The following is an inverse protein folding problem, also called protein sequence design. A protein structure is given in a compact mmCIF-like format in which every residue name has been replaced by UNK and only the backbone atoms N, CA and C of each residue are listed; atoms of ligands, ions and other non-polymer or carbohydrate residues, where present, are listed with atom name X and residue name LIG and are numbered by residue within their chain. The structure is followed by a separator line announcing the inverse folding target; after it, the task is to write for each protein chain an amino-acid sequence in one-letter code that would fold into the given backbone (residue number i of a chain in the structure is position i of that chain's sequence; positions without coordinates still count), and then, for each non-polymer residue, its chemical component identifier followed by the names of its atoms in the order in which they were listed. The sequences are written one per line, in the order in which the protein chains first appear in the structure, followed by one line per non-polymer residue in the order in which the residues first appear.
data_IF_759490198521
#
_entry.id   IF_759490198521
#
_cell.length_a   1.000
_cell.length_b   1.000
_cell.length_c   1.000
_cell.angle_alpha   90.00
_cell.angle_beta   90.00
_cell.angle_gamma   90.00
#
_symmetry.space_group_name_H-M   'P 1'
#
loop_
_entity.id
_entity.type
_entity.pdbx_description
1 polymer ?
#
# COMPACT_ATOMS: atom_id res chain seq x y z
N UNK A 1 -1.89 2.77 3.20
CA UNK A 1 -2.60 3.16 4.75
C UNK A 1 -3.91 4.20 4.65
N UNK A 2 -3.88 5.15 3.56
CA UNK A 2 -4.47 6.46 3.44
C UNK A 2 -5.99 6.31 2.78
N UNK A 3 -5.81 5.17 1.87
CA UNK A 3 -7.02 4.46 0.77
C UNK A 3 -7.63 4.09 2.04
N UNK A 4 -7.18 2.88 2.83
CA UNK A 4 -7.86 2.11 3.52
C UNK A 4 -8.56 2.96 4.89
N UNK A 5 -7.88 4.39 5.35
CA UNK A 5 -8.95 4.66 6.15
C UNK A 5 -9.63 6.18 5.29
N UNK A 6 -9.49 6.41 4.26
CA UNK A 6 -10.53 6.73 3.11
C UNK A 6 -11.91 6.37 3.49
N UNK A 7 -11.56 5.00 2.96
CA UNK A 7 -12.60 4.15 2.46
C UNK A 7 -13.80 3.73 3.75
N UNK A 8 -12.99 3.41 4.87
CA UNK A 8 -13.68 3.26 6.38
C UNK A 8 -14.77 4.10 6.54
N UNK A 9 -14.01 5.88 6.50
CA UNK A 9 -14.86 6.82 6.58
C UNK A 9 -15.50 7.45 6.15
N UNK A 10 -15.40 6.76 5.11
CA UNK A 10 -16.55 7.03 3.55
C UNK A 10 -17.99 5.90 3.94
N UNK A 11 -17.63 4.96 4.68
CA UNK A 11 -18.53 3.64 4.96
C UNK A 11 -19.24 3.94 6.17
N UNK A 12 -18.54 4.61 7.00
CA UNK A 12 -18.75 5.41 8.55
C UNK A 12 -20.35 6.87 8.65
N UNK A 13 -19.67 7.30 7.80
CA UNK A 13 -20.73 8.76 6.98
C UNK A 13 -21.59 8.33 6.34
N UNK A 14 -21.71 7.23 5.61
CA UNK A 14 -23.10 6.91 5.13
C UNK A 14 -23.65 5.95 5.46
N UNK A 15 -23.16 5.59 7.34
CA UNK A 15 -23.99 4.81 7.71
C UNK A 15 -24.96 5.52 8.97
N UNK A 16 -24.34 6.37 9.70
CA UNK A 16 -25.05 7.92 10.10
C UNK A 16 -26.38 8.12 9.65
N UNK A 17 -26.29 8.33 8.49
CA UNK A 17 -27.79 8.56 7.81
C UNK A 17 -28.76 8.18 8.12
N UNK A 18 -28.68 6.91 8.37
CA UNK A 18 -29.78 6.02 8.50
C UNK A 18 -29.94 5.16 9.50
N UNK A 19 -29.82 5.98 10.44
CA UNK A 19 -30.33 5.81 12.00
C UNK A 19 -31.34 6.81 12.84
N UNK A 20 -31.69 7.92 11.85
CA UNK A 20 -32.54 8.24 12.47
C UNK A 20 -34.19 8.58 12.32
N UNK A 21 -34.59 7.24 11.99
CA UNK A 21 -36.02 7.30 12.17
C UNK A 21 -36.67 6.25 12.60
N UNK A 22 -37.11 5.99 13.83
CA UNK A 22 -38.10 4.83 14.42
C UNK A 22 -39.16 6.23 15.78
N UNK A 23 -39.87 6.60 15.12
CA UNK A 23 -40.73 7.12 15.70
C UNK A 23 -42.20 6.56 15.59
N UNK A 24 -42.62 6.29 16.58
CA UNK A 24 -43.89 5.46 16.83
C UNK A 24 -44.95 5.87 16.60
N UNK A 25 -45.52 5.38 15.39
CA UNK A 25 -46.83 6.00 14.70
C UNK A 25 -47.95 5.99 15.98
N UNK A 26 -48.66 7.44 16.15
CA UNK A 26 -49.69 6.89 17.29
C UNK A 26 -51.13 6.49 16.16
N UNK A 27 -51.34 5.23 16.94
CA UNK A 27 -52.77 5.00 16.58
C UNK A 27 -53.79 6.21 16.54
N UNK A 28 -54.81 6.23 15.39
CA UNK A 28 -55.03 7.40 15.09
C UNK A 28 -56.84 6.48 15.74
N UNK A 29 -57.05 7.37 16.42
CA UNK A 29 -59.03 6.76 16.62
C UNK A 29 -59.86 7.60 15.71
N UNK A 30 -60.10 6.47 15.20
CA UNK A 30 -61.11 6.31 13.91
C UNK A 30 -62.21 7.56 14.09
N UNK A 31 -62.26 8.76 13.40
CA UNK A 31 -63.31 9.38 13.61
C UNK A 31 -64.05 9.15 11.85
N UNK A 32 -64.97 9.09 11.77
CA UNK A 32 -66.04 8.69 10.51
C UNK A 32 -66.32 9.80 9.81
N UNK A 33 -65.14 9.80 8.39
CA UNK A 33 -65.38 10.92 7.43
C UNK A 33 -67.01 11.17 7.36
N UNK A 34 -67.25 12.41 7.07
CA UNK A 34 -68.44 12.91 5.92
C UNK A 34 -68.14 12.66 4.75
N UNK A 35 -69.42 12.19 4.03
CA UNK A 35 -69.43 11.83 2.87
C UNK A 35 -68.92 13.48 1.96
N UNK A 36 -68.71 14.72 2.18
CA UNK A 36 -68.51 15.78 1.81
C UNK A 36 -67.10 15.94 1.45
N UNK A 37 -66.31 15.38 2.85
CA UNK A 37 -65.16 15.38 2.93
C UNK A 37 -64.21 14.29 2.43
N UNK A 38 -64.62 13.43 2.16
CA UNK A 38 -64.16 12.17 1.68
C UNK A 38 -64.88 12.73 0.29
N UNK A 39 -65.47 13.53 -0.76
CA UNK A 39 -65.48 13.34 -2.12
C UNK A 39 -64.45 14.46 -2.38
N UNK A 40 -63.97 15.07 -1.36
CA UNK A 40 -63.11 16.15 -1.58
C UNK A 40 -62.14 15.85 -1.85
N UNK A 41 -61.39 14.58 -0.71
CA UNK A 41 -60.36 13.90 -0.76
C UNK A 41 -60.39 13.20 -2.12
N UNK A 42 -60.87 12.39 -2.16
CA UNK A 42 -61.24 11.48 -3.91
C UNK A 42 -60.65 12.31 -4.70
N UNK A 43 -61.67 13.18 -5.11
CA UNK A 43 -61.22 14.31 -6.00
C UNK A 43 -60.25 14.73 -6.43
N UNK A 44 -59.40 14.97 -5.31
CA UNK A 44 -58.06 15.61 -4.72
C UNK A 44 -57.18 14.40 -5.32
N UNK A 45 -57.31 13.35 -4.47
CA UNK A 45 -56.38 11.76 -5.09
C UNK A 45 -56.64 11.53 -6.25
N UNK A 46 -57.90 11.81 -7.40
CA UNK A 46 -57.94 11.11 -8.44
C UNK A 46 -57.55 12.63 -9.33
N UNK A 47 -57.10 13.67 -9.04
CA UNK A 47 -56.31 14.44 -9.70
C UNK A 47 -57.40 15.16 -10.80
N UNK A 48 -58.41 15.29 -9.87
CA UNK A 48 -59.87 15.55 -11.11
C UNK A 48 -60.54 17.31 -10.32
N UNK A 49 -59.39 17.92 -10.78
CA UNK A 49 -59.08 19.36 -10.55
C UNK A 49 -60.91 20.73 -10.49
N UNK A 50 -60.95 20.54 -12.10
CA UNK A 50 -62.33 20.97 -12.66
C UNK A 50 -63.21 20.37 -11.84
N UNK A 51 -63.81 19.01 -11.56
CA UNK A 51 -64.63 18.31 -11.03
C UNK A 51 -64.73 19.23 -9.45
N UNK A 52 -63.73 19.01 -8.68
CA UNK A 52 -63.32 19.97 -7.39
C UNK A 52 -64.22 21.26 -7.08
N UNK A 53 -63.60 21.92 -8.24
CA UNK A 53 -64.39 23.46 -8.10
C UNK A 53 -65.42 23.48 -8.83
N UNK A 54 -65.83 22.90 -9.45
CA UNK A 54 -67.32 23.09 -9.94
C UNK A 54 -68.39 22.18 -8.72
N UNK A 55 -67.97 21.03 -7.74
CA UNK A 55 -68.36 20.96 -6.75
C UNK A 55 -68.70 21.75 -5.43
N UNK A 56 -67.77 22.10 -5.25
CA UNK A 56 -67.35 23.06 -4.00
C UNK A 56 -68.00 24.59 -4.42
N UNK A 57 -68.65 24.62 -5.55
CA UNK A 57 -69.22 26.08 -5.74
C UNK A 57 -70.34 25.62 -5.54
N UNK A 58 -70.98 24.58 -6.40
CA UNK A 58 -72.18 23.89 -6.19
C UNK A 58 -72.87 23.75 -4.80
N UNK A 59 -71.73 22.92 -3.79
CA UNK A 59 -72.15 22.58 -2.62
C UNK A 59 -72.40 23.53 -1.70
N UNK A 60 -71.14 24.80 -2.04
CA UNK A 60 -72.04 25.91 -0.92
C UNK A 60 -73.14 26.86 -1.23
N UNK A 61 -73.10 26.89 -2.57
CA UNK A 61 -74.36 27.28 -3.04
C UNK A 61 -75.87 26.87 -2.30
N UNK A 62 -75.44 25.38 -2.22
CA UNK A 62 -76.94 24.72 -2.18
C UNK A 62 -77.21 25.12 -0.80
N UNK A 63 -75.73 24.93 0.45
CA UNK A 63 -75.90 24.93 1.40
C UNK A 63 -76.10 26.53 2.12
N UNK A 64 -75.55 27.51 1.12
CA UNK A 64 -76.48 29.14 1.60
C UNK A 64 -77.66 28.83 1.11
N UNK A 65 -78.27 28.34 0.55
CA UNK A 65 -79.57 28.19 0.16
C UNK A 65 -80.63 27.34 1.11
N UNK A 66 -79.99 26.53 2.09
CA UNK A 66 -80.96 25.86 3.36
C UNK A 66 -81.36 24.67 2.45
N UNK A 67 -80.89 24.05 0.94
CA UNK A 67 -81.56 23.06 0.29
C UNK A 67 -80.89 21.98 1.02
N UNK A 68 -79.61 21.96 1.77
CA UNK A 68 -78.73 20.61 2.12
C UNK A 68 -78.62 20.78 3.88
N UNK A 69 -79.24 19.98 4.53
CA UNK A 69 -79.04 20.13 5.88
C UNK A 69 -77.63 19.07 6.45
N UNK A 70 -76.52 19.66 6.87
CA UNK A 70 -75.13 19.40 7.39
C UNK A 70 -75.66 18.00 8.03
N UNK A 71 -76.31 18.16 8.93
CA UNK A 71 -77.29 16.64 9.89
C UNK A 71 -77.90 15.44 9.34
N UNK A 72 -78.13 15.61 7.98
CA UNK A 72 -78.78 14.30 6.81
C UNK A 72 -77.52 14.09 5.66
N UNK A 73 -76.04 14.90 5.83
CA UNK A 73 -74.93 14.28 5.79
C UNK A 73 -74.93 12.77 6.37
N UNK A 74 -74.73 11.57 5.83
CA UNK A 74 -74.42 10.46 6.31
C UNK A 74 -72.85 10.36 6.18
N UNK A 75 -72.72 9.24 7.36
CA UNK A 75 -71.17 9.02 7.19
C UNK A 75 -70.37 8.19 6.09
N UNK A 76 -69.03 8.19 5.87
CA UNK A 76 -68.76 7.30 4.86
C UNK A 76 -68.50 5.73 5.18
N UNK A 77 -68.90 4.61 4.50
CA UNK A 77 -68.81 3.29 5.45
C UNK A 77 -67.43 2.96 5.29
N UNK A 78 -67.06 2.50 6.40
CA UNK A 78 -66.09 2.52 7.15
C UNK A 78 -64.84 0.97 6.58
N UNK A 79 -65.70 0.33 5.68
CA UNK A 79 -65.12 -0.54 4.69
C UNK A 79 -64.08 0.21 3.24
N UNK A 80 -64.53 1.36 2.89
CA UNK A 80 -63.85 2.13 2.01
C UNK A 80 -62.53 2.43 2.45
N UNK A 81 -62.69 3.28 3.76
CA UNK A 81 -61.83 3.72 4.90
C UNK A 81 -60.72 2.67 4.66
N UNK A 82 -61.35 1.22 5.42
CA UNK A 82 -60.28 0.78 5.76
C UNK A 82 -59.54 0.12 4.53
N UNK A 83 -59.99 -0.26 3.53
CA UNK A 83 -59.43 -0.28 1.80
C UNK A 83 -58.13 0.51 1.49
N UNK A 84 -58.49 1.81 1.76
CA UNK A 84 -57.63 3.00 1.69
C UNK A 84 -56.72 3.19 2.47
N UNK A 85 -56.29 2.53 3.98
CA UNK A 85 -55.60 2.23 5.17
C UNK A 85 -54.58 1.38 4.50
N UNK A 86 -55.09 -0.09 4.03
CA UNK A 86 -54.71 -1.00 3.41
C UNK A 86 -54.15 -0.70 2.06
N UNK A 87 -54.68 0.06 0.87
CA UNK A 87 -54.07 0.38 -0.12
C UNK A 87 -52.04 1.12 0.50
N UNK A 88 -52.54 2.21 1.28
CA UNK A 88 -51.70 3.26 2.25
C UNK A 88 -50.65 2.23 2.27
N UNK A 89 -50.88 1.18 3.28
CA UNK A 89 -50.23 0.67 4.00
C UNK A 89 -48.71 -0.19 3.10
N UNK A 90 -49.93 -0.98 1.68
CA UNK A 90 -49.07 -1.81 1.18
C UNK A 90 -48.23 -0.88 0.30
N UNK A 91 -48.40 0.24 0.14
CA UNK A 91 -47.85 1.67 -0.36
C UNK A 91 -46.08 1.60 0.12
N UNK A 92 -46.70 1.41 1.24
CA UNK A 92 -45.71 2.21 2.31
C UNK A 92 -44.43 0.66 2.81
N UNK A 93 -45.17 -0.27 2.64
CA UNK A 93 -44.65 -1.61 2.89
C UNK A 93 -43.93 -1.87 1.52
N UNK A 94 -43.86 -1.62 0.29
CA UNK A 94 -43.21 -2.04 -0.67
C UNK A 94 -42.19 -0.61 -1.03
N UNK A 95 -42.26 0.31 -0.75
CA UNK A 95 -41.05 1.65 -0.43
C UNK A 95 -40.41 0.86 0.47
N UNK A 96 -40.63 0.40 1.84
CA UNK A 96 -39.77 -0.08 3.23
C UNK A 96 -38.84 -1.55 2.37
N UNK A 97 -39.75 -2.19 1.14
CA UNK A 97 -38.83 -3.07 0.68
C UNK A 97 -37.87 -3.13 -0.34
N UNK A 98 -38.24 -1.82 -1.18
CA UNK A 98 -37.42 -1.60 -2.20
C UNK A 98 -35.96 -0.52 -1.40
N UNK A 99 -36.09 0.03 -0.04
CA UNK A 99 -35.30 0.77 0.36
C UNK A 99 -34.47 -0.28 1.10
N UNK A 100 -34.71 -1.21 1.89
CA UNK A 100 -33.89 -2.50 2.30
C UNK A 100 -33.13 -3.48 1.45
N UNK A 101 -33.48 -3.26 0.41
CA UNK A 101 -33.12 -4.02 -1.01
C UNK A 101 -32.27 -3.45 -1.54
N UNK A 102 -32.11 -2.36 -1.48
CA UNK A 102 -31.30 -0.85 -1.96
C UNK A 102 -29.92 -1.39 -1.36
N UNK A 103 -30.12 -0.62 0.10
CA UNK A 103 -28.98 -1.21 1.39
C UNK A 103 -28.37 -2.46 1.31
N UNK A 104 -29.68 -3.51 1.39
CA UNK A 104 -28.42 -4.57 1.10
C UNK A 104 -27.84 -4.76 0.35
N UNK A 105 -28.18 -4.44 -1.53
CA UNK A 105 -27.40 -4.35 -2.50
C UNK A 105 -25.94 -3.26 -2.06
N UNK A 106 -26.26 -2.34 -1.95
CA UNK A 106 -25.20 -1.18 -1.03
C UNK A 106 -24.19 -2.04 -0.35
N UNK A 107 -24.70 -2.56 0.58
CA UNK A 107 -23.84 -3.31 1.77
C UNK A 107 -22.92 -4.43 0.98
N UNK A 108 -23.62 -5.24 0.01
CA UNK A 108 -22.83 -6.31 -0.67
C UNK A 108 -21.59 -5.84 -1.14
N UNK A 109 -21.71 -4.48 -2.18
CA UNK A 109 -21.03 -4.11 -3.08
C UNK A 109 -20.04 -3.41 -2.31
N UNK A 110 -19.66 -2.73 -1.13
CA UNK A 110 -19.06 -2.31 -0.08
C UNK A 110 -17.96 -3.71 -0.08
N UNK A 111 -18.83 -4.77 0.77
CA UNK A 111 -17.97 -5.64 1.45
C UNK A 111 -16.65 -6.35 0.26
N UNK A 112 -17.68 -6.38 -1.14
CA UNK A 112 -16.67 -7.23 -2.38
C UNK A 112 -15.47 -5.83 -2.12
N UNK A 113 -15.36 -5.01 -2.11
CA UNK A 113 -14.71 -3.70 -1.87
C UNK A 113 -13.30 -3.98 -1.08
N UNK A 114 -14.16 -4.00 0.10
CA UNK A 114 -13.48 -4.11 1.76
C UNK A 114 -12.53 -5.70 1.56
N UNK A 115 -13.10 -6.34 0.81
CA UNK A 115 -12.69 -7.91 0.45
C UNK A 115 -11.49 -8.11 0.23
N UNK A 116 -11.89 -7.12 -1.33
CA UNK A 116 -10.58 -7.14 -2.61
C UNK A 116 -8.78 -6.28 -1.70
N UNK A 117 -9.37 -5.48 -1.31
CA UNK A 117 -8.17 -4.32 -0.49
C UNK A 117 -7.64 -5.46 0.76
N UNK A 118 -8.69 -6.24 1.11
CA UNK A 118 -7.86 -7.09 2.68
C UNK A 118 -7.13 -7.71 1.93
N UNK A 119 -7.22 -8.45 0.86
CA UNK A 119 -6.71 -9.67 0.00
C UNK A 119 -5.70 -8.73 -0.79
N UNK A 120 -5.42 -7.91 -1.42
CA UNK A 120 -4.43 -7.22 -1.63
C UNK A 120 -3.27 -6.70 -0.69
N UNK A 121 -3.68 -6.45 0.37
CA UNK A 121 -2.94 -5.98 1.71
C UNK A 121 -2.47 -7.30 2.75
N UNK A 122 -3.13 -8.66 1.97
CA UNK A 122 -2.38 -9.80 3.00
C UNK A 122 -1.50 -10.18 1.87
N UNK A 123 -1.89 -10.02 0.61
CA UNK A 123 -0.57 -10.71 -0.60
C UNK A 123 0.37 -9.61 -0.74
N UNK A 124 0.18 -8.45 -0.49
CA UNK A 124 1.50 -7.68 -0.24
C UNK A 124 2.21 -7.61 0.76
N UNK A 125 1.68 -7.81 2.04
CA UNK A 125 2.73 -8.15 3.22
C UNK A 125 3.65 -9.51 3.16
N UNK A 126 3.02 -10.47 2.25
CA UNK A 126 3.37 -12.03 2.43
C UNK A 126 4.33 -11.47 1.46
N UNK A 127 3.98 -10.96 0.27
CA UNK A 127 5.44 -10.49 -0.78
C UNK A 127 6.53 -9.86 -0.26
N UNK A 128 6.11 -8.90 0.45
CA UNK A 128 7.53 -7.76 1.14
C UNK A 128 7.89 -8.64 2.10
N UNK A 129 7.53 -9.82 2.83
CA UNK A 129 8.05 -10.49 4.13
C UNK A 129 9.00 -11.49 3.22
N UNK A 130 8.41 -12.30 1.93
CA UNK A 130 10.02 -12.98 1.56
C UNK A 130 10.64 -12.35 0.73
N UNK A 131 10.30 -11.30 0.32
CA UNK A 131 11.74 -10.31 -0.42
C UNK A 131 12.47 -9.63 0.94
N UNK A 132 11.83 -9.23 2.18
CA UNK A 132 12.99 -9.34 3.47
C UNK A 132 13.80 -10.06 3.35
N UNK A 133 12.99 -11.52 3.68
CA UNK A 133 13.80 -12.61 4.20
C UNK A 133 14.60 -13.38 3.11
N UNK A 134 14.61 -13.19 1.91
CA UNK A 134 15.59 -13.43 0.93
C UNK A 134 16.98 -12.45 1.32
N UNK A 135 16.34 -11.20 1.46
CA UNK A 135 17.72 -9.81 1.33
C UNK A 135 18.26 -10.33 2.48
N UNK A 136 17.50 -10.82 4.05
CA UNK A 136 18.71 -11.26 5.38
C UNK A 136 19.24 -12.65 4.89
N UNK A 137 19.07 -13.45 4.04
CA UNK A 137 19.55 -14.67 3.90
C UNK A 137 21.01 -13.98 3.43
N UNK A 138 20.81 -13.04 2.29
CA UNK A 138 21.73 -12.57 1.02
C UNK A 138 22.61 -12.28 1.92
N UNK A 139 22.44 -10.72 2.78
CA UNK A 139 23.20 -10.16 4.06
C UNK A 139 24.25 -10.91 4.30
N UNK A 140 23.47 -12.59 5.20
CA UNK A 140 23.97 -12.89 5.73
C UNK A 140 24.96 -13.89 5.37
N UNK A 141 24.54 -14.09 4.15
CA UNK A 141 25.92 -15.39 3.31
C UNK A 141 26.92 -14.21 3.22
N UNK A 142 26.33 -12.58 2.75
CA UNK A 142 27.42 -12.01 2.52
C UNK A 142 28.38 -11.77 3.65
N UNK A 143 28.22 -11.17 4.86
CA UNK A 143 28.82 -11.27 6.21
C UNK A 143 29.86 -12.19 6.62
N UNK A 144 29.28 -14.02 6.30
CA UNK A 144 30.13 -15.13 6.10
C UNK A 144 31.32 -14.84 5.31
N UNK A 145 31.22 -14.74 4.12
CA UNK A 145 32.34 -14.43 3.00
C UNK A 145 32.71 -13.01 3.57
N UNK A 146 32.69 -12.29 3.65
CA UNK A 146 33.74 -10.53 4.10
C UNK A 146 34.36 -11.71 5.59
N UNK A 147 33.52 -12.18 6.45
CA UNK A 147 34.22 -12.80 7.96
C UNK A 147 35.51 -13.67 6.88
N UNK A 148 35.66 -14.56 6.20
CA UNK A 148 36.65 -15.55 5.52
C UNK A 148 37.79 -14.51 4.88
N UNK A 149 37.78 -13.13 4.61
CA UNK A 149 38.69 -12.38 3.82
C UNK A 149 39.61 -12.52 5.17
N UNK A 150 38.88 -11.80 6.47
CA UNK A 150 40.09 -11.28 7.76
C UNK A 150 41.18 -12.36 7.64
N UNK A 151 40.95 -13.51 7.65
CA UNK A 151 42.12 -14.48 7.76
C UNK A 151 43.36 -14.73 6.94
N UNK A 152 42.72 -14.53 5.84
CA UNK A 152 43.35 -14.41 4.50
C UNK A 152 44.52 -12.99 3.91
N UNK A 153 43.99 -11.79 4.94
CA UNK A 153 44.56 -10.82 4.78
C UNK A 153 45.70 -10.77 5.73
N UNK A 154 44.73 -11.23 7.08
CA UNK A 154 46.19 -11.28 8.11
C UNK A 154 47.00 -12.32 8.31
N UNK A 155 47.08 -13.46 7.55
CA UNK A 155 48.17 -14.42 6.74
C UNK A 155 49.22 -13.61 5.63
N UNK A 156 48.43 -12.59 4.47
CA UNK A 156 49.08 -12.03 3.41
C UNK A 156 50.11 -11.22 4.74
N UNK A 157 49.32 -10.14 5.48
CA UNK A 157 50.50 -9.00 6.32
C UNK A 157 51.07 -9.79 6.87
N UNK A 158 51.24 -11.08 7.60
CA UNK A 158 52.27 -12.13 8.00
C UNK A 158 53.49 -12.46 7.26
N UNK A 159 53.11 -12.66 5.89
CA UNK A 159 53.84 -12.88 5.00
C UNK A 159 55.00 -12.11 4.21
N UNK A 160 54.02 -11.33 4.09
CA UNK A 160 54.79 -9.68 3.83
C UNK A 160 55.70 -9.17 4.81
N UNK A 161 55.35 -9.23 6.31
CA UNK A 161 56.14 -8.33 7.42
C UNK A 161 57.62 -9.89 7.26
N UNK A 162 57.50 -11.11 7.24
CA UNK A 162 58.29 -12.32 7.70
C UNK A 162 58.96 -11.91 5.93
N UNK A 163 58.94 -11.52 4.72
CA UNK A 163 59.63 -11.89 3.67
C UNK A 163 60.28 -10.10 3.72
N UNK A 164 60.26 -9.48 4.41
CA UNK A 164 60.37 -8.35 4.71
C UNK A 164 62.10 -8.57 5.44
N UNK A 165 61.60 -9.06 6.85
CA UNK A 165 62.88 -9.04 7.86
C UNK A 165 63.77 -10.46 7.08
N UNK A 166 62.89 -11.17 6.27
CA UNK A 166 64.34 -11.95 5.69
C UNK A 166 64.84 -11.53 4.30
N UNK A 167 64.35 -10.24 3.91
CA UNK A 167 65.10 -9.54 2.90
C UNK A 167 66.23 -8.60 3.64
N UNK A 168 66.32 -8.27 4.71
CA UNK A 168 66.81 -7.47 5.61
C UNK A 168 67.95 -8.21 5.85
N UNK A 169 67.76 -9.43 6.58
CA UNK A 169 68.81 -10.54 7.16
C UNK A 169 69.62 -10.81 5.68
N UNK A 170 69.10 -11.13 4.72
CA UNK A 170 70.47 -11.90 3.58
C UNK A 170 70.77 -10.18 3.13
N UNK A 171 70.33 -9.05 3.22
CA UNK A 171 70.74 -7.88 2.94
C UNK A 171 72.17 -7.53 3.41
N UNK A 172 72.21 -8.24 4.89
CA UNK A 172 73.07 -7.99 5.86
C UNK A 172 74.55 -8.95 5.33
N UNK A 173 73.80 -10.53 5.10
CA UNK A 173 74.73 -11.24 5.13
C UNK A 173 76.06 -10.96 3.91
N UNK A 174 75.03 -10.82 2.65
CA UNK A 174 75.50 -10.05 1.57
C UNK A 174 76.71 -9.13 1.76
N UNK A 175 76.36 -7.98 2.63
CA UNK A 175 77.20 -6.90 2.88
C UNK A 175 78.17 -7.75 3.84
N UNK A 176 78.01 -8.41 4.77
CA UNK A 176 79.12 -9.21 5.60
C UNK A 176 80.48 -9.60 4.48
N UNK A 177 79.64 -10.21 3.77
CA UNK A 177 80.22 -11.21 2.52
C UNK A 177 80.93 -10.43 1.64
N UNK A 178 80.42 -9.53 1.05
CA UNK A 178 81.05 -8.25 0.40
C UNK A 178 82.49 -7.36 1.40
N UNK A 179 82.17 -7.28 2.89
CA UNK A 179 83.45 -6.68 3.49
C UNK A 179 84.59 -7.82 3.77
N UNK A 180 84.07 -8.99 4.06
CA UNK A 180 85.20 -9.88 3.75
C UNK A 180 85.75 -10.46 2.63
N UNK A 181 84.96 -10.23 1.78
CA UNK A 181 85.91 -10.23 0.24
C UNK A 181 86.39 -8.95 0.04
N UNK A 182 86.18 -7.97 0.49
CA UNK A 182 87.09 -6.27 0.39
C UNK A 182 88.07 -6.79 1.04
N UNK A 183 88.32 -7.15 2.24
CA UNK A 183 89.07 -7.16 3.27
C UNK A 183 90.13 -8.20 2.67
N UNK A 184 89.81 -9.36 2.12
CA UNK A 184 90.82 -10.70 1.30
C UNK A 184 91.54 -9.69 0.06
N UNK A 185 90.57 -8.97 -0.68
CA UNK A 185 91.44 -8.62 -1.87
C UNK A 185 91.88 -7.21 -1.67
N UNK A 186 91.93 -6.59 -0.43
CA UNK A 186 92.71 -5.75 0.01
C UNK A 186 94.25 -6.36 0.67
N UNK A 187 94.20 -7.26 1.67
CA UNK A 187 95.30 -8.31 1.95
C UNK A 187 95.70 -9.07 0.37
N UNK A 188 95.27 -9.10 -0.67
CA UNK A 188 95.83 -9.76 -2.01
C UNK A 188 96.44 -8.36 -2.64
N UNK A 189 96.11 -7.49 -2.81
CA UNK A 189 96.38 -6.39 -3.41
C UNK A 189 97.74 -5.85 -2.26
N UNK A 190 98.08 -5.72 -1.37
CA UNK A 190 99.30 -5.21 -0.36
C UNK A 190 99.95 -6.80 -0.56
N UNK A 191 100.03 -7.60 -1.05
CA UNK A 191 100.57 -8.93 -1.53
C UNK A 191 101.20 -8.48 -2.62
N UNK A 192 100.59 -8.29 -3.37
CA UNK A 192 100.89 -8.28 -5.28
C UNK A 192 101.78 -6.96 -5.04
N UNK A 193 101.60 -5.21 -4.24
CA UNK A 193 102.38 -4.49 -4.23
C UNK A 193 103.60 -5.29 -4.07
N UNK A 194 104.76 -5.89 -3.76
CA UNK A 194 106.06 -6.45 -3.85
C UNK A 194 106.21 -6.90 -5.11
N UNK A 195 105.75 -6.80 -6.56
CA UNK A 195 106.19 -7.32 -7.60
C UNK A 195 105.90 -6.12 -8.73
N UNK A 196 106.05 -4.96 -8.74
CA UNK A 196 106.29 -4.34 -10.02
C UNK A 196 107.16 -4.84 -10.81
N UNK A 197 107.31 -5.08 -12.33
CA UNK A 197 108.13 -4.85 -13.69
C UNK A 197 107.19 -5.76 -14.31
N UNK A 198 106.95 -5.04 -15.87
CA UNK A 198 106.74 -4.84 -17.60
C UNK A 198 106.30 -5.65 -18.05
N UNK A 199 105.51 -4.84 -19.12
CA UNK A 199 103.98 -5.40 -20.16
C UNK A 199 104.74 -5.68 -21.23
N UNK A 200 104.08 -5.80 -22.57
CA UNK A 200 103.58 -5.54 -23.41
C UNK A 200 102.25 -6.21 -24.06
N UNK A 201 101.04 -4.97 -24.27
CA UNK A 201 99.86 -4.95 -24.94
C UNK A 201 99.85 -5.59 -26.62
N UNK A 202 99.22 -6.58 -26.80
CA UNK A 202 98.58 -6.48 -28.29
C UNK A 202 97.27 -6.67 -28.78
N UNK A 203 96.92 -5.82 -29.58
CA UNK A 203 95.12 -5.88 -29.97
C UNK A 203 94.49 -7.38 -30.75
N UNK A 204 93.42 -6.80 -30.78
CA UNK A 204 92.35 -8.13 -31.10
C UNK A 204 90.92 -7.69 -30.67
N UNK A 205 90.68 -7.03 -32.18
CA UNK A 205 89.11 -6.40 -32.27
C UNK A 205 87.62 -7.54 -32.20
N UNK A 206 86.93 -7.68 -31.97
CA UNK A 206 85.89 -7.59 -32.58
C UNK A 206 83.99 -7.86 -31.75
N UNK A 207 83.72 -6.56 -31.56
CA UNK A 207 82.18 -6.15 -31.92
C UNK A 207 81.31 -7.04 -31.89
N UNK A 208 79.67 -6.61 -31.50
CA UNK A 208 78.82 -6.95 -31.86
C UNK A 208 77.68 -7.51 -31.23
N UNK A 209 77.18 -7.39 -30.12
CA UNK A 209 75.65 -7.18 -30.02
C UNK A 209 74.54 -8.35 -30.24
N UNK A 210 73.47 -8.11 -29.42
CA UNK A 210 71.99 -8.08 -29.26
C UNK A 210 71.25 -9.33 -29.38
N UNK A 211 70.29 -9.35 -27.93
CA UNK A 211 68.69 -9.20 -27.93
C UNK A 211 68.32 -9.80 -27.09
N UNK A 212 67.55 -9.10 -26.08
CA UNK A 212 66.35 -8.78 -26.31
C UNK A 212 65.02 -9.54 -25.43
N UNK A 213 64.39 -9.15 -24.30
CA UNK A 213 63.38 -9.16 -24.11
C UNK A 213 62.27 -10.64 -24.90
N UNK A 214 61.35 -10.45 -23.85
CA UNK A 214 59.87 -11.64 -24.26
C UNK A 214 59.65 -13.07 -23.69
N UNK A 215 58.91 -13.47 -23.17
CA UNK A 215 57.98 -12.96 -22.42
C UNK A 215 57.35 -12.96 -20.77
#
# INVERSE_FOLDING_TARGET
DEDFQFTVKSVEEQNEDTKGELILKPTLSHRPEVVDDFLRNFLIKMGMMKTLDCFQTEWYEMLQRGILNIDDMGFVPDVYTHNQLLDNRIASLKKELENYKAASHKAGEILIKLRKERDFHRMHHKRVAQEKNKLINDIKRLKKHYASYEPTLSELTNKYHNALKQKMLTSLEKDRAVGQLSGLQATLRTMNCGQDNIIPLISGNNNYNNNSTCI
#
